data_IF_379788067588
#
_entry.id   IF_379788067588
#
_cell.length_a   1.000
_cell.length_b   1.000
_cell.length_c   1.000
_cell.angle_alpha   90.00
_cell.angle_beta   90.00
_cell.angle_gamma   90.00
#
_symmetry.space_group_name_H-M   'P 1'
#
loop_
_entity.id
_entity.type
_entity.pdbx_description
1 polymer ?
#
# COMPACT_ATOMS: atom_id res chain seq x y z
N UNK A 1 30.14 4.49 8.25
CA UNK A 1 28.72 4.95 8.07
C UNK A 1 28.33 3.59 9.40
N UNK A 2 27.75 3.90 10.50
CA UNK A 2 27.42 2.74 11.01
C UNK A 2 26.01 2.69 11.06
N UNK A 3 25.34 2.26 9.72
CA UNK A 3 24.06 2.43 9.26
C UNK A 3 23.31 1.10 10.14
N UNK A 4 22.62 2.19 11.21
CA UNK A 4 21.67 1.33 11.92
C UNK A 4 20.39 0.82 11.22
N UNK A 5 19.83 -0.12 12.00
CA UNK A 5 18.63 -0.56 11.08
C UNK A 5 17.45 0.50 11.28
N UNK A 6 17.01 0.50 9.52
CA UNK A 6 16.55 1.89 9.48
C UNK A 6 14.93 1.19 10.24
N UNK A 7 13.84 2.40 10.96
CA UNK A 7 12.59 1.41 11.77
C UNK A 7 11.58 1.32 10.78
N UNK A 8 11.36 0.06 10.26
CA UNK A 8 9.88 0.11 9.84
C UNK A 8 8.84 0.55 9.71
N UNK A 9 8.14 1.48 9.41
CA UNK A 9 7.10 2.23 9.68
C UNK A 9 5.58 1.20 10.01
N UNK A 10 5.45 1.13 11.23
CA UNK A 10 4.37 0.20 11.23
C UNK A 10 3.05 1.08 10.75
N UNK A 11 2.10 0.13 10.10
CA UNK A 11 0.86 0.38 9.63
C UNK A 11 -0.02 -0.57 10.33
N UNK A 12 -1.63 0.54 10.65
CA UNK A 12 -2.80 0.11 10.97
C UNK A 12 -4.09 0.60 11.01
N UNK A 13 -4.66 -0.47 10.39
CA UNK A 13 -6.10 0.18 9.68
C UNK A 13 -6.96 0.52 10.28
N UNK A 14 -7.76 1.94 10.59
CA UNK A 14 -8.38 2.44 11.20
C UNK A 14 -9.94 3.13 10.09
N UNK A 15 -10.82 3.89 11.04
CA UNK A 15 -11.47 4.71 10.39
C UNK A 15 -11.09 5.91 10.82
N UNK A 16 -12.19 7.06 9.96
CA UNK A 16 -11.99 7.75 10.43
C UNK A 16 -11.60 8.89 11.94
N UNK A 17 -12.94 8.14 12.62
CA UNK A 17 -13.34 8.23 13.70
C UNK A 17 -12.60 7.62 14.64
N UNK A 18 -11.76 6.42 14.73
CA UNK A 18 -10.70 6.03 15.17
C UNK A 18 -9.28 6.71 15.11
N UNK A 19 -9.41 7.35 14.10
CA UNK A 19 -8.11 8.33 14.16
C UNK A 19 -8.24 9.59 14.40
N UNK A 20 -9.07 9.96 15.02
CA UNK A 20 -9.36 11.54 15.36
C UNK A 20 -9.19 11.08 16.84
N UNK A 21 -9.78 9.73 17.31
CA UNK A 21 -9.76 9.32 18.78
C UNK A 21 -8.26 8.93 19.07
N UNK A 22 -7.94 8.62 18.40
CA UNK A 22 -5.84 8.27 18.71
C UNK A 22 -5.36 9.89 18.73
N UNK A 23 -5.83 10.83 18.18
CA UNK A 23 -4.78 12.25 18.17
C UNK A 23 -4.56 12.38 16.68
N UNK A 24 -5.12 11.55 16.14
CA UNK A 24 -4.28 12.31 14.43
C UNK A 24 -5.13 13.70 14.15
N UNK A 25 -4.42 14.63 13.19
CA UNK A 25 -4.82 15.82 12.96
C UNK A 25 -4.69 16.43 11.28
N UNK A 26 -3.94 15.59 11.04
CA UNK A 26 -3.84 15.38 9.32
C UNK A 26 -3.87 14.17 8.96
N UNK A 27 -4.13 14.47 7.18
CA UNK A 27 -4.65 13.60 6.59
C UNK A 27 -3.54 13.41 5.25
N UNK A 28 -3.47 12.13 4.55
CA UNK A 28 -2.84 12.43 3.33
C UNK A 28 -3.24 11.20 2.69
N UNK A 29 -3.48 11.60 1.34
CA UNK A 29 -3.97 10.67 -0.19
C UNK A 29 -2.80 9.53 0.04
N UNK A 30 -3.18 7.71 0.06
CA UNK A 30 -2.45 7.01 0.08
C UNK A 30 -2.00 6.42 -1.25
N UNK A 31 -0.84 6.26 -1.81
CA UNK A 31 -1.11 5.85 -3.08
C UNK A 31 -0.72 4.42 -3.30
N UNK A 32 -1.09 4.80 -4.45
CA UNK A 32 -0.74 2.14 -4.69
C UNK A 32 0.53 2.47 -6.01
N UNK A 33 1.36 2.28 -5.20
CA UNK A 33 2.84 1.83 -5.64
C UNK A 33 3.83 0.95 -4.60
N UNK A 34 4.83 0.98 -4.97
CA UNK A 34 5.75 0.60 -4.29
C UNK A 34 6.27 1.36 -2.89
N UNK A 35 6.44 1.25 -0.98
CA UNK A 35 6.95 1.54 -0.58
C UNK A 35 8.25 1.58 -0.69
N UNK A 36 9.35 2.88 -0.72
CA UNK A 36 10.83 2.71 -0.95
C UNK A 36 10.83 3.37 0.24
N UNK A 37 12.51 2.86 0.95
CA UNK A 37 13.53 3.71 1.43
C UNK A 37 14.39 4.46 0.22
N UNK A 38 14.51 5.77 -0.03
CA UNK A 38 15.48 6.00 -0.99
C UNK A 38 16.66 6.68 -0.39
N UNK A 39 17.59 6.43 -0.71
CA UNK A 39 19.02 6.90 -0.09
C UNK A 39 19.36 8.07 -1.15
N UNK A 40 19.92 9.25 -1.31
CA UNK A 40 20.66 10.30 -2.10
C UNK A 40 22.25 10.01 -0.96
N UNK A 41 23.42 9.58 -2.07
CA UNK A 41 24.50 9.79 -1.51
C UNK A 41 25.38 9.81 -2.79
N UNK A 42 26.56 10.26 -2.39
CA UNK A 42 27.94 11.27 -3.78
C UNK A 42 26.84 10.83 -4.84
N UNK A 43 26.15 11.85 -4.93
CA UNK A 43 25.69 11.60 -6.89
C UNK A 43 24.46 10.62 -7.06
N UNK A 44 24.11 9.32 -6.08
CA UNK A 44 23.53 8.55 -6.14
C UNK A 44 21.66 8.68 -5.75
N UNK A 45 21.08 8.20 -6.67
CA UNK A 45 20.03 8.07 -5.93
C UNK A 45 19.36 6.57 -5.95
N UNK A 46 19.04 5.64 -4.65
CA UNK A 46 18.80 4.22 -4.89
C UNK A 46 17.57 4.19 -3.73
N UNK A 47 16.91 3.39 -5.01
CA UNK A 47 15.36 3.05 -4.50
C UNK A 47 15.63 1.58 -3.29
N UNK A 48 15.69 1.27 -2.42
CA UNK A 48 15.19 -0.07 -1.71
C UNK A 48 13.74 -0.44 -1.16
N UNK A 49 13.48 -1.62 -1.21
CA UNK A 49 12.20 -2.20 -0.63
C UNK A 49 12.05 -2.34 0.83
N UNK A 50 10.84 -2.66 1.46
CA UNK A 50 11.25 -3.04 3.03
C UNK A 50 11.96 -4.36 3.28
N UNK A 51 12.41 -4.90 2.47
CA UNK A 51 13.04 -6.05 2.54
C UNK A 51 14.57 -5.78 2.51
N UNK A 52 15.35 -4.53 2.00
CA UNK A 52 16.40 -3.70 2.13
C UNK A 52 16.94 -4.36 0.49
N UNK A 53 16.18 -4.67 -0.42
CA UNK A 53 16.70 -5.27 -1.16
C UNK A 53 16.80 -3.69 -2.39
N UNK A 54 17.83 -3.41 -3.31
CA UNK A 54 17.87 -2.09 -4.01
C UNK A 54 17.07 -2.81 -5.14
N UNK A 55 16.47 -2.23 -5.78
CA UNK A 55 15.58 -2.69 -7.18
C UNK A 55 15.93 -1.32 -7.97
N UNK A 56 16.01 -0.08 -7.92
CA UNK A 56 16.40 1.18 -8.96
C UNK A 56 17.54 2.17 -8.19
N UNK A 57 18.67 2.66 -9.70
CA UNK A 57 19.22 2.94 -8.63
C UNK A 57 19.85 4.28 -10.25
N UNK A 58 19.92 5.65 -10.27
CA UNK A 58 20.32 6.43 -11.08
C UNK A 58 21.00 7.75 -10.60
N UNK A 59 21.96 7.86 -11.61
CA UNK A 59 23.02 9.35 -10.91
C UNK A 59 22.03 10.48 -11.01
N UNK A 60 22.45 11.25 -9.95
CA UNK A 60 22.28 12.48 -9.95
C UNK A 60 22.99 13.56 -9.63
N UNK A 61 22.79 14.51 -9.89
CA UNK A 61 23.93 16.09 -10.09
C UNK A 61 23.95 16.84 -8.66
N UNK A 62 23.61 16.21 -7.72
CA UNK A 62 23.99 17.22 -6.38
C UNK A 62 24.71 16.03 -5.31
N UNK A 63 25.76 15.84 -5.41
CA UNK A 63 26.91 15.05 -4.61
C UNK A 63 26.48 15.44 -3.13
N UNK A 64 26.67 16.60 -3.03
CA UNK A 64 27.19 17.26 -1.67
C UNK A 64 25.02 16.89 -1.09
N UNK A 65 24.13 16.03 -1.46
CA UNK A 65 23.09 15.75 -0.78
C UNK A 65 23.32 14.63 -0.55
N UNK A 66 22.87 14.42 1.31
CA UNK A 66 22.80 13.24 1.79
C UNK A 66 21.52 13.05 2.11
N UNK A 67 20.58 12.08 2.19
CA UNK A 67 19.97 12.18 2.47
C UNK A 67 19.04 10.32 2.81
N UNK A 68 18.00 10.24 3.49
CA UNK A 68 17.33 8.95 3.83
C UNK A 68 16.10 9.47 3.52
N UNK A 69 14.93 8.96 2.67
CA UNK A 69 13.79 9.41 2.23
C UNK A 69 13.45 7.98 2.36
N UNK A 70 11.87 8.58 2.83
CA UNK A 70 10.43 7.69 2.80
C UNK A 70 9.59 7.82 2.12
N UNK A 71 8.74 6.81 0.54
CA UNK A 71 8.01 7.36 -0.48
C UNK A 71 7.61 6.32 -0.98
N UNK A 72 6.52 6.39 -1.99
CA UNK A 72 6.08 5.14 -2.53
C UNK A 72 6.40 5.77 -4.24
N UNK A 73 7.33 4.64 -4.56
CA UNK A 73 7.69 4.46 -5.97
C UNK A 73 6.35 4.43 -6.69
N UNK A 74 5.95 4.62 -8.26
CA UNK A 74 5.41 4.25 -8.89
C UNK A 74 5.59 3.05 -10.17
N UNK A 75 6.21 2.32 -9.50
CA UNK A 75 7.35 1.88 -10.47
C UNK A 75 5.87 0.61 -11.34
N UNK A 76 5.75 1.03 -12.19
CA UNK A 76 5.06 0.08 -13.60
C UNK A 76 3.62 -0.62 -12.83
N UNK A 77 3.15 -0.25 -11.84
CA UNK A 77 2.11 -1.03 -11.96
C UNK A 77 1.00 -0.31 -12.72
N UNK A 78 0.18 -1.15 -13.05
CA UNK A 78 -1.33 -0.99 -14.34
C UNK A 78 -1.88 0.79 -13.76
N UNK A 79 -2.13 0.54 -12.09
CA UNK A 79 -2.84 2.33 -12.03
C UNK A 79 -1.88 3.05 -12.21
N UNK A 80 -0.63 3.20 -11.88
CA UNK A 80 0.43 3.86 -12.17
C UNK A 80 0.85 4.43 -13.80
N UNK A 81 0.56 3.68 -14.42
CA UNK A 81 0.71 3.78 -15.87
C UNK A 81 -0.34 4.56 -16.99
N UNK A 82 -2.03 4.10 -15.98
CA UNK A 82 -3.30 4.60 -16.26
C UNK A 82 -3.32 6.02 -16.14
N UNK A 83 -2.49 6.12 -14.58
CA UNK A 83 -2.39 7.71 -14.57
C UNK A 83 -1.65 8.44 -14.62
N UNK A 84 -0.70 7.60 -15.58
CA UNK A 84 0.75 8.94 -15.97
C UNK A 84 1.60 8.97 -14.96
N UNK A 85 1.35 8.31 -14.27
CA UNK A 85 2.64 8.42 -12.86
C UNK A 85 3.25 7.42 -12.56
N UNK A 86 3.80 7.16 -13.87
CA UNK A 86 4.82 5.91 -13.94
C UNK A 86 6.09 6.61 -13.90
N UNK A 87 7.15 5.53 -12.55
CA UNK A 87 8.67 6.28 -12.61
C UNK A 87 8.36 7.99 -11.73
N UNK A 88 7.24 8.40 -11.33
CA UNK A 88 7.63 9.48 -10.30
C UNK A 88 7.57 8.57 -8.83
N UNK A 89 7.89 9.33 -7.66
CA UNK A 89 7.94 9.35 -6.38
C UNK A 89 7.74 9.98 -5.45
N UNK A 90 6.56 9.79 -4.75
CA UNK A 90 5.76 10.55 -3.74
C UNK A 90 6.30 10.21 -2.45
N UNK A 91 6.94 11.57 -2.00
CA UNK A 91 7.88 11.24 -0.60
C UNK A 91 6.83 11.94 0.57
N UNK A 92 6.75 10.92 1.94
CA UNK A 92 6.02 11.31 2.79
C UNK A 92 6.68 11.68 4.16
N UNK A 93 8.30 10.82 4.13
CA UNK A 93 9.02 10.87 5.11
C UNK A 93 10.69 11.48 4.91
N UNK A 94 11.14 11.84 6.25
CA UNK A 94 12.57 12.16 5.76
C UNK A 94 13.40 11.38 7.37
N UNK A 95 14.25 10.34 7.11
CA UNK A 95 15.17 9.76 8.44
C UNK A 95 16.59 10.47 8.61
N UNK A 96 16.94 10.88 7.51
CA UNK A 96 18.47 11.47 7.75
C UNK A 96 18.63 12.73 6.93
N UNK A 97 19.16 13.39 6.95
CA UNK A 97 19.76 15.18 6.23
C UNK A 97 20.68 15.09 6.85
N UNK A 98 21.91 15.05 5.56
CA UNK A 98 23.03 15.71 5.84
C UNK A 98 23.86 15.53 7.13
N UNK A 99 23.72 13.83 7.33
CA UNK A 99 24.59 13.21 9.01
C UNK A 99 23.44 13.83 9.71
N UNK A 100 22.69 14.21 10.12
CA UNK A 100 21.69 14.39 10.96
C UNK A 100 20.68 13.35 10.88
N UNK A 101 20.27 12.86 11.99
CA UNK A 101 19.25 11.79 12.60
C UNK A 101 18.16 12.54 13.07
N UNK A 102 17.11 12.55 12.18
CA UNK A 102 15.60 13.13 12.45
C UNK A 102 14.79 12.25 13.08
N UNK A 103 15.26 11.36 13.68
CA UNK A 103 14.03 10.09 13.88
C UNK A 103 13.07 10.89 15.19
N UNK A 104 13.68 11.68 16.30
CA UNK A 104 13.62 12.16 16.86
C UNK A 104 12.00 13.41 16.96
N UNK A 105 12.53 13.99 15.78
CA UNK A 105 11.73 15.28 15.46
C UNK A 105 10.63 14.94 15.25
N UNK A 106 9.55 15.97 15.18
CA UNK A 106 8.19 15.95 15.08
C UNK A 106 8.18 15.74 13.63
N UNK A 107 6.30 15.04 13.13
CA UNK A 107 6.41 14.72 11.52
C UNK A 107 6.32 16.59 11.18
N UNK A 108 6.08 16.92 11.74
CA UNK A 108 5.57 18.61 11.40
C UNK A 108 7.33 19.18 10.51
N UNK A 109 8.09 19.03 11.74
CA UNK A 109 9.44 19.34 11.32
C UNK A 109 10.38 18.47 10.22
N UNK A 110 10.08 17.37 10.18
CA UNK A 110 10.76 16.46 9.22
C UNK A 110 9.79 16.90 7.90
N UNK A 111 8.53 16.87 7.57
CA UNK A 111 7.59 17.49 6.80
C UNK A 111 8.30 18.68 6.07
N UNK A 112 8.17 19.53 7.02
CA UNK A 112 8.95 20.84 6.40
C UNK A 112 10.22 20.86 5.73
N UNK A 113 10.84 20.44 6.43
CA UNK A 113 12.20 19.57 6.04
C UNK A 113 12.39 19.27 4.33
N UNK A 114 11.21 18.55 4.40
CA UNK A 114 11.14 17.64 3.31
C UNK A 114 10.86 18.27 2.07
N UNK A 115 10.07 19.41 2.38
CA UNK A 115 9.11 20.03 1.18
C UNK A 115 10.45 21.25 1.08
N UNK A 116 11.26 21.80 1.53
CA UNK A 116 12.19 22.35 1.76
C UNK A 116 13.73 22.12 0.24
N UNK A 117 13.54 20.22 0.45
CA UNK A 117 14.13 19.59 -0.24
C UNK A 117 14.15 19.49 -1.37
N UNK A 118 12.74 19.90 -1.93
CA UNK A 118 11.85 19.74 -3.25
C UNK A 118 13.04 20.02 -4.68
N UNK A 119 13.16 21.66 -4.55
CA UNK A 119 14.12 22.07 -5.44
C UNK A 119 15.62 21.38 -5.79
N UNK A 120 16.14 20.44 -4.99
CA UNK A 120 17.28 19.50 -4.57
C UNK A 120 17.02 18.25 -5.02
N UNK A 121 15.98 18.14 -4.82
CA UNK A 121 15.55 16.70 -5.88
C UNK A 121 15.38 16.49 -7.31
N UNK A 122 15.51 15.17 -8.12
CA UNK A 122 15.04 14.96 -8.94
C UNK A 122 13.86 15.13 -9.75
N UNK A 123 13.72 15.40 -11.14
CA UNK A 123 12.17 16.51 -11.32
C UNK A 123 10.76 15.17 -10.72
N UNK A 124 11.16 14.00 -11.12
CA UNK A 124 10.07 12.64 -10.69
C UNK A 124 9.99 12.90 -9.19
N UNK A 125 10.50 13.68 -8.80
CA UNK A 125 10.03 13.37 -6.93
C UNK A 125 8.79 14.49 -6.64
N UNK A 126 7.80 13.73 -5.55
CA UNK A 126 6.80 14.85 -5.34
C UNK A 126 6.94 14.73 -4.03
N UNK A 127 6.01 15.37 -2.76
CA UNK A 127 6.03 15.36 -1.91
C UNK A 127 4.82 15.50 -1.31
N UNK A 128 4.01 14.07 -0.52
CA UNK A 128 2.77 13.90 -0.17
C UNK A 128 1.87 14.88 -0.16
N UNK A 129 0.75 15.42 -0.66
CA UNK A 129 -0.13 16.62 0.35
C UNK A 129 -0.72 16.35 1.35
N UNK A 130 -0.02 17.41 2.07
CA UNK A 130 -0.60 17.11 3.85
C UNK A 130 -2.10 17.99 3.86
N UNK A 131 -3.51 17.00 4.43
CA UNK A 131 -4.69 18.54 4.67
C UNK A 131 -4.77 18.29 6.41
N UNK A 132 -5.46 19.19 7.11
CA UNK A 132 -6.46 18.78 7.77
C UNK A 132 -7.02 17.74 8.10
N UNK A 133 -7.11 17.13 9.30
CA UNK A 133 -8.29 15.93 9.29
C UNK A 133 -9.33 15.90 9.40
N UNK A 134 -9.94 17.18 8.95
CA UNK A 134 -11.46 17.79 9.06
C UNK A 134 -12.06 17.95 7.66
N UNK A 135 -10.79 17.77 6.93
CA UNK A 135 -10.89 17.89 5.46
C UNK A 135 -10.90 16.24 4.86
N UNK A 136 -11.08 15.58 6.12
CA UNK A 136 -11.25 13.75 5.32
C UNK A 136 -12.96 13.64 4.12
N UNK A 137 -13.70 14.19 4.25
CA UNK A 137 -14.57 13.61 2.95
C UNK A 137 -13.95 14.35 1.81
N UNK A 138 -13.54 15.58 1.75
CA UNK A 138 -13.08 16.19 0.72
C UNK A 138 -11.89 15.45 -0.24
N UNK A 139 -10.93 14.89 1.10
CA UNK A 139 -10.11 13.57 0.63
C UNK A 139 -10.22 13.00 -0.10
N UNK A 140 -11.38 12.04 0.39
CA UNK A 140 -10.97 10.85 0.02
C UNK A 140 -12.27 11.05 -1.13
N UNK A 141 -12.95 11.87 -1.70
CA UNK A 141 -13.67 12.13 -2.68
C UNK A 141 -13.03 12.61 -3.60
N UNK A 142 -11.98 13.52 -3.45
CA UNK A 142 -10.88 13.77 -4.60
C UNK A 142 -10.19 13.00 -4.59
N UNK A 143 -9.56 12.26 -4.04
CA UNK A 143 -8.07 11.09 -3.99
C UNK A 143 -8.62 9.86 -4.16
N UNK A 144 -9.49 8.77 -3.54
CA UNK A 144 -10.26 7.77 -3.55
C UNK A 144 -10.92 7.32 -4.28
N UNK A 145 -12.19 8.28 -4.56
CA UNK A 145 -13.03 7.71 -5.45
C UNK A 145 -13.01 8.47 -6.54
N UNK A 146 -12.80 9.66 -6.76
CA UNK A 146 -12.29 10.47 -8.07
C UNK A 146 -11.24 10.11 -8.34
N UNK A 147 -9.56 9.68 -8.31
CA UNK A 147 -9.06 9.56 -8.22
C UNK A 147 -8.06 7.59 -8.63
N UNK A 148 -9.10 7.20 -8.15
CA UNK A 148 -8.92 5.65 -7.69
C UNK A 148 -7.25 5.67 -7.05
N UNK A 149 -7.52 6.18 -5.62
CA UNK A 149 -6.16 5.95 -4.70
C UNK A 149 -6.20 4.83 -4.10
N UNK A 150 -5.44 4.44 -3.16
CA UNK A 150 -5.74 3.05 -2.16
C UNK A 150 -6.35 3.22 -1.17
N UNK A 151 -6.46 4.57 -0.84
CA UNK A 151 -7.14 5.03 0.82
C UNK A 151 -6.42 6.22 1.32
N UNK A 152 -6.32 6.60 2.24
CA UNK A 152 -5.77 7.79 3.09
C UNK A 152 -4.93 7.32 4.18
N UNK A 153 -3.82 7.79 5.00
CA UNK A 153 -2.76 7.95 5.72
C UNK A 153 -3.30 8.84 6.81
N UNK A 154 -3.19 8.51 8.14
CA UNK A 154 -3.46 9.19 9.49
C UNK A 154 -2.33 9.51 9.96
N UNK A 155 -1.96 11.10 10.14
CA UNK A 155 -1.10 11.21 11.52
C UNK A 155 -1.28 12.26 12.44
N UNK A 156 -0.23 12.40 13.57
CA UNK A 156 -0.46 13.45 14.16
C UNK A 156 0.93 14.17 14.07
N UNK A 157 0.81 15.83 13.66
CA UNK A 157 1.74 16.99 13.62
C UNK A 157 3.06 16.42 14.65
N UNK A 158 3.01 16.06 15.70
CA UNK A 158 3.88 15.96 17.11
C UNK A 158 4.82 14.57 16.91
N UNK A 159 4.46 13.99 15.76
CA UNK A 159 4.74 12.04 15.85
C UNK A 159 6.34 12.33 15.39
N UNK A 160 7.01 11.25 16.33
CA UNK A 160 8.61 10.97 15.98
C UNK A 160 8.39 9.44 14.67
N UNK A 161 9.25 9.77 13.74
CA UNK A 161 9.64 8.70 12.73
C UNK A 161 9.14 7.47 13.23
N UNK A 162 8.81 7.21 14.52
CA UNK A 162 9.14 5.36 14.72
C UNK A 162 7.41 5.59 15.17
N UNK A 163 6.04 6.48 15.49
CA UNK A 163 4.99 6.20 15.40
C UNK A 163 4.40 5.59 14.85
N UNK A 164 3.64 5.23 14.95
CA UNK A 164 2.29 3.93 14.31
C UNK A 164 1.64 5.03 13.34
N UNK A 165 1.68 4.71 12.50
CA UNK A 165 0.78 5.17 11.47
C UNK A 165 -1.00 4.18 11.04
N UNK A 166 -2.09 5.28 10.69
CA UNK A 166 -3.04 4.98 10.68
C UNK A 166 -3.34 5.30 9.50
N UNK A 167 -4.48 4.32 8.81
CA UNK A 167 -4.72 4.29 7.38
C UNK A 167 -6.40 3.70 6.86
N UNK A 168 -6.61 4.24 6.39
CA UNK A 168 -7.94 3.50 6.15
C UNK A 168 -8.01 3.71 4.64
N UNK A 169 -8.22 2.37 3.70
CA UNK A 169 -8.57 1.20 2.78
C UNK A 169 -9.49 1.50 2.41
N UNK A 170 -9.70 2.28 1.06
CA UNK A 170 -11.03 1.94 0.32
C UNK A 170 -10.76 -0.16 -0.52
N UNK A 171 -11.77 -0.78 0.80
CA UNK A 171 -11.72 -1.95 0.51
C UNK A 171 -13.59 -1.76 0.10
N UNK A 172 -13.64 -3.18 -0.52
CA UNK A 172 -15.48 -3.41 -0.96
C UNK A 172 -15.24 -5.06 -0.40
N UNK A 173 -16.33 -5.58 -0.04
CA UNK A 173 -16.66 -6.53 -0.06
C UNK A 173 -17.61 -7.18 -0.83
N UNK A 174 -17.62 -8.50 -0.88
CA UNK A 174 -18.00 -9.29 -2.04
C UNK A 174 -18.22 -10.83 -1.62
N UNK A 175 -20.02 -11.04 -1.88
CA UNK A 175 -20.00 -12.41 -1.81
C UNK A 175 -19.29 -13.49 -3.03
N UNK A 176 -18.53 -14.14 -3.45
CA UNK A 176 -18.05 -14.92 -4.79
C UNK A 176 -18.79 -16.22 -4.61
N UNK A 177 -18.93 -17.02 -5.25
CA UNK A 177 -18.89 -18.22 -5.56
C UNK A 177 -18.40 -19.16 -6.40
N UNK A 178 -17.09 -19.85 -5.62
CA UNK A 178 -16.05 -20.94 -6.42
C UNK A 178 -17.01 -22.02 -7.73
N UNK A 179 -16.43 -21.41 -8.50
CA UNK A 179 -16.46 -22.33 -9.82
C UNK A 179 -14.97 -22.79 -10.50
N UNK A 180 -13.75 -22.71 -9.92
CA UNK A 180 -13.07 -23.17 -9.88
C UNK A 180 -12.00 -23.10 -9.37
N UNK A 181 -10.42 -24.04 -9.85
CA UNK A 181 -9.43 -23.43 -8.95
C UNK A 181 -8.14 -23.83 -9.73
N UNK A 182 -6.78 -22.92 -9.30
CA UNK A 182 -5.66 -22.86 -9.89
C UNK A 182 -4.82 -23.52 -9.14
N UNK A 183 -4.05 -23.93 -9.42
CA UNK A 183 -2.52 -24.54 -8.79
C UNK A 183 -1.39 -23.69 -8.36
N UNK A 184 -1.10 -23.76 -7.23
CA UNK A 184 0.34 -22.67 -6.77
C UNK A 184 1.26 -22.87 -7.27
N UNK A 185 2.38 -22.06 -7.94
CA UNK A 185 3.67 -21.83 -7.73
C UNK A 185 4.72 -22.22 -7.27
N UNK A 186 5.99 -22.81 -7.57
CA UNK A 186 6.76 -22.50 -6.43
C UNK A 186 6.69 -22.85 -5.24
N UNK A 187 6.66 -21.97 -3.52
CA UNK A 187 6.51 -22.85 -2.51
C UNK A 187 5.45 -23.06 -2.23
N UNK A 188 4.39 -22.78 -3.06
CA UNK A 188 2.67 -23.48 -3.04
C UNK A 188 2.83 -24.57 -4.36
N UNK A 189 3.56 -25.33 -4.84
CA UNK A 189 3.13 -25.79 -5.70
C UNK A 189 2.72 -27.97 -4.97
N UNK A 190 1.38 -27.96 -5.46
CA UNK A 190 0.89 -29.23 -4.71
C UNK A 190 -0.02 -28.43 -4.38
N UNK A 191 -1.07 -27.27 -3.84
CA UNK A 191 -1.14 -26.57 -3.20
C UNK A 191 -2.37 -25.81 -3.86
N UNK A 192 -3.27 -24.86 -3.49
CA UNK A 192 -4.42 -24.09 -3.32
C UNK A 192 -3.54 -22.87 -4.20
N UNK A 193 -3.13 -22.51 -5.01
CA UNK A 193 -2.60 -21.17 -5.78
C UNK A 193 -3.51 -19.84 -5.57
N UNK A 194 -4.83 -19.72 -6.27
CA UNK A 194 -5.79 -19.47 -6.33
C UNK A 194 -7.19 -19.85 -6.17
N UNK A 195 -8.36 -19.42 -6.14
CA UNK A 195 -9.94 -19.76 -6.31
C UNK A 195 -10.38 -19.13 -7.81
N UNK A 196 -10.69 -19.49 -8.38
CA UNK A 196 -11.53 -19.32 -9.37
C UNK A 196 -13.21 -18.81 -9.10
N UNK A 197 -13.52 -17.97 -8.97
CA UNK A 197 -14.66 -17.50 -8.34
C UNK A 197 -15.89 -16.79 -9.25
N UNK A 198 -17.22 -16.09 -9.46
CA UNK A 198 -18.06 -15.27 -9.57
C UNK A 198 -18.76 -14.63 -8.89
N UNK A 199 -18.84 -13.63 -9.19
CA UNK A 199 -19.78 -12.53 -8.37
C UNK A 199 -21.22 -13.30 -8.79
N UNK A 200 -22.05 -11.93 -7.90
CA UNK A 200 -23.44 -12.35 -8.00
C UNK A 200 -23.94 -12.13 -9.39
N UNK A 201 -23.50 -11.40 -9.89
CA UNK A 201 -23.69 -10.73 -11.07
C UNK A 201 -22.61 -11.43 -12.83
N UNK A 202 -22.14 -12.23 -12.00
CA UNK A 202 -21.45 -13.32 -13.24
C UNK A 202 -20.09 -13.02 -13.71
N UNK A 203 -19.73 -11.73 -12.86
CA UNK A 203 -18.37 -11.03 -13.11
C UNK A 203 -17.25 -12.41 -12.88
N UNK A 204 -15.98 -12.90 -13.10
CA UNK A 204 -15.08 -13.63 -13.25
C UNK A 204 -14.00 -13.06 -11.80
N UNK A 205 -13.76 -13.34 -11.29
CA UNK A 205 -13.38 -12.95 -10.13
C UNK A 205 -11.52 -14.53 -9.28
N UNK A 206 -10.76 -13.85 -9.75
CA UNK A 206 -9.46 -15.21 -9.06
C UNK A 206 -8.85 -14.48 -7.74
N UNK A 207 -9.37 -15.85 -6.79
CA UNK A 207 -8.79 -15.23 -5.34
C UNK A 207 -7.51 -15.95 -5.09
N UNK A 208 -6.51 -14.98 -5.26
CA UNK A 208 -5.30 -15.94 -4.49
C UNK A 208 -4.90 -15.44 -3.36
N UNK A 209 -5.65 -14.25 -2.85
CA UNK A 209 -4.26 -14.09 -0.83
C UNK A 209 -5.74 -14.26 0.06
N UNK A 210 -5.65 -14.13 1.10
CA UNK A 210 -6.78 -13.95 2.28
C UNK A 210 -6.22 -16.20 2.94
N UNK A 211 -5.38 -17.08 2.14
CA UNK A 211 -5.35 -18.40 2.64
C UNK A 211 -3.53 -18.39 3.18
N UNK A 212 -3.76 -19.29 5.02
CA UNK A 212 -3.21 -19.57 5.26
C UNK A 212 -2.38 -21.10 4.61
N UNK A 213 -1.23 -21.71 5.26
CA UNK A 213 -0.69 -23.00 4.37
C UNK A 213 -1.50 -23.98 4.88
N UNK A 214 -2.32 -23.80 5.63
CA UNK A 214 -3.09 -25.72 5.77
C UNK A 214 -4.77 -25.37 5.68
N UNK A 215 -5.20 -23.74 4.86
CA UNK A 215 -6.25 -23.66 4.43
C UNK A 215 -5.85 -23.82 2.69
N UNK A 216 -4.51 -23.75 2.14
CA UNK A 216 -4.24 -23.83 0.89
C UNK A 216 -4.07 -25.32 0.77
N UNK A 217 -3.92 -26.16 1.43
CA UNK A 217 -3.42 -27.65 1.31
C UNK A 217 -4.70 -27.96 1.52
N UNK A 218 -6.08 -27.81 2.74
CA UNK A 218 -7.02 -28.58 2.37
C UNK A 218 -7.97 -28.79 1.33
N UNK A 219 -8.12 -27.23 1.28
CA UNK A 219 -8.81 -26.67 -0.07
C UNK A 219 -8.41 -27.51 -1.64
N UNK A 220 -7.21 -27.35 -1.65
CA UNK A 220 -6.45 -28.01 -2.75
C UNK A 220 -6.99 -30.00 -2.55
N UNK A 221 -7.04 -30.10 -1.48
CA UNK A 221 -7.11 -32.14 -1.57
C UNK A 221 -8.50 -32.40 -1.76
N UNK A 222 -9.30 -30.85 -1.13
CA UNK A 222 -10.70 -31.58 -0.80
C UNK A 222 -11.41 -30.44 -2.17
N UNK A 223 -10.90 -29.97 -3.08
CA UNK A 223 -11.54 -28.90 -3.99
C UNK A 223 -13.04 -29.55 -4.63
N UNK A 224 -13.14 -30.59 -4.59
CA UNK A 224 -14.52 -31.03 -5.24
C UNK A 224 -15.49 -30.66 -4.46
N UNK A 225 -15.06 -30.49 -3.06
CA UNK A 225 -16.55 -30.21 -1.78
C UNK A 225 -16.45 -28.86 -1.63
N UNK A 226 -15.67 -28.15 -2.04
CA UNK A 226 -15.56 -26.57 -1.99
C UNK A 226 -16.46 -25.78 -2.90
N UNK A 227 -16.36 -26.88 -4.26
CA UNK A 227 -17.25 -26.28 -5.77
C UNK A 227 -18.86 -25.71 -5.60
N UNK A 228 -18.59 -24.75 -5.55
CA UNK A 228 -20.34 -24.16 -5.79
C UNK A 228 -20.55 -23.38 -4.44
N UNK A 229 -19.69 -23.26 -3.67
CA UNK A 229 -20.04 -22.93 -1.82
C UNK A 229 -19.27 -21.33 -2.38
N UNK A 230 -19.79 -20.83 -1.48
CA UNK A 230 -19.89 -19.29 -1.51
C UNK A 230 -18.75 -18.90 -0.12
N UNK A 231 -18.31 -17.37 -0.36
CA UNK A 231 -17.60 -16.93 0.52
C UNK A 231 -17.50 -15.41 0.14
N UNK A 232 -16.87 -14.97 1.54
CA UNK A 232 -16.74 -13.34 1.39
C UNK A 232 -15.45 -13.06 0.96
N UNK A 233 -15.00 -12.15 -0.03
CA UNK A 233 -13.72 -11.59 -0.34
C UNK A 233 -13.79 -10.22 -0.23
N UNK A 234 -12.68 -9.59 0.42
CA UNK A 234 -12.24 -8.54 0.49
C UNK A 234 -11.18 -7.54 -0.62
N UNK A 235 -11.65 -7.05 -0.94
CA UNK A 235 -10.79 -6.27 -2.41
C UNK A 235 -10.48 -4.96 -2.21
N UNK A 236 -9.36 -4.15 -2.97
CA UNK A 236 -9.40 -2.68 -3.20
C UNK A 236 -10.09 -2.44 -4.07
N UNK A 237 -11.54 -2.14 -4.09
CA UNK A 237 -12.10 -2.19 -5.14
C UNK A 237 -12.34 -2.86 -6.61
N UNK A 238 -12.71 -2.02 -7.52
CA UNK A 238 -12.79 -3.12 -8.37
C UNK A 238 -12.40 -2.57 -9.99
N UNK A 239 -11.64 -3.30 -11.11
CA UNK A 239 -11.65 -2.72 -12.00
C UNK A 239 -12.71 -2.44 -13.30
N UNK A 240 -12.75 -1.46 -13.90
CA UNK A 240 -13.59 -1.05 -15.20
C UNK A 240 -14.98 -2.19 -15.65
N UNK A 241 -14.02 -3.44 -15.84
CA UNK A 241 -14.79 -4.62 -15.60
C UNK A 241 -15.62 -5.33 -15.15
N UNK A 242 -15.90 -4.48 -14.11
CA UNK A 242 -16.33 -5.07 -12.92
C UNK A 242 -15.77 -6.05 -11.68
N UNK A 243 -14.60 -6.51 -11.93
CA UNK A 243 -13.83 -7.64 -11.31
C UNK A 243 -12.87 -7.09 -10.18
N UNK A 244 -12.81 -7.85 -8.91
CA UNK A 244 -12.14 -7.21 -8.03
C UNK A 244 -10.73 -7.03 -8.16
N UNK A 245 -10.21 -5.74 -7.53
CA UNK A 245 -8.68 -5.69 -7.33
C UNK A 245 -8.21 -6.19 -5.65
N UNK A 246 -7.07 -7.02 -6.39
CA UNK A 246 -6.48 -7.78 -5.16
C UNK A 246 -7.14 -8.52 -4.12
N UNK A 247 -8.39 -8.99 -5.11
CA UNK A 247 -9.10 -9.96 -3.71
C UNK A 247 -8.68 -11.07 -2.59
N UNK A 248 -8.43 -10.68 -1.54
CA UNK A 248 -7.91 -11.61 -0.06
C UNK A 248 -9.80 -12.50 0.43
N UNK A 249 -9.39 -13.77 0.39
CA UNK A 249 -10.54 -14.54 0.86
C UNK A 249 -10.59 -13.90 2.47
N UNK A 250 -12.24 -13.69 3.05
CA UNK A 250 -11.97 -13.08 4.82
C UNK A 250 -12.82 -14.87 5.53
N UNK A 251 -13.67 -15.03 4.69
CA UNK A 251 -14.64 -16.24 5.38
C UNK A 251 -15.52 -17.13 4.23
N UNK A 252 -15.95 -18.04 4.93
CA UNK A 252 -16.99 -18.60 4.03
C UNK A 252 -18.33 -18.32 4.47
N UNK A 253 -19.14 -18.24 3.46
CA UNK A 253 -20.72 -17.95 3.21
C UNK A 253 -21.37 -19.56 3.66
N UNK A 254 -21.47 -19.93 4.65
CA UNK A 254 -22.45 -21.04 4.42
C UNK A 254 -23.82 -20.82 4.96
N UNK A 255 -24.05 -19.70 5.22
CA UNK A 255 -25.36 -18.66 4.98
C UNK A 255 -26.04 -18.74 3.41
N UNK A 256 -25.09 -18.68 2.17
CA UNK A 256 -25.61 -18.60 1.31
C UNK A 256 -25.52 -20.23 0.14
N UNK A 257 -24.92 -21.29 1.27
CA UNK A 257 -24.61 -22.21 0.38
C UNK A 257 -25.97 -23.59 0.22
N UNK A 258 -26.80 -23.29 -0.25
CA UNK A 258 -27.72 -23.88 -1.00
C UNK A 258 -29.73 -23.45 -0.80
N UNK A 259 -29.05 -22.26 -1.34
CA UNK A 259 -29.92 -21.38 -2.03
C UNK A 259 -30.42 -21.52 -3.36
#
# INVERSE_FOLDING_TARGET
MDIRPIPVQQYKDATVEQAIAHGCDIIQPKYDGWNARIEIHYGWVTWYSKTDRKYHQVLYSDAELHAVLYGEHMFGTQWSKQAGREGLTYLFDVHTLNGQDLSAFTYRERYSLLRSLLNRLPDKFSVVPTFPISAYADTWDNYVVNNGFEGVVFRRKSDPLTALILRHKNTVTEDLRIVGFVEGEGKHAGRLGAIQAITKTGVPVDVGGGFDDLQRFEIWNAREKYLGRWFEAEARGRFESGSLRHPNFIRWRDDLTGA
#
